data_IF_219787424009
#
_entry.id   IF_219787424009
#
_cell.length_a   1.000
_cell.length_b   1.000
_cell.length_c   1.000
_cell.angle_alpha   90.00
_cell.angle_beta   90.00
_cell.angle_gamma   90.00
#
_symmetry.space_group_name_H-M   'P 1'
#
loop_
_entity.id
_entity.type
_entity.pdbx_description
1 polymer ?
#
# COMPACT_ATOMS: atom_id res chain seq x y z
N UNK A 1 23.39 13.51 -1.21
CA UNK A 1 21.80 13.39 -2.21
C UNK A 1 20.87 12.55 -1.06
N UNK A 2 19.56 13.44 -1.07
CA UNK A 2 18.61 13.29 0.11
C UNK A 2 17.77 12.75 -0.50
N UNK A 3 17.18 11.06 0.40
CA UNK A 3 16.35 10.07 -0.29
C UNK A 3 15.13 10.57 -0.36
N UNK A 4 14.79 11.41 0.74
CA UNK A 4 12.94 12.28 0.61
C UNK A 4 13.30 13.33 1.50
N UNK A 5 12.27 14.01 1.24
CA UNK A 5 12.32 15.28 2.48
C UNK A 5 11.41 15.05 3.20
N UNK A 6 12.32 15.15 4.49
CA UNK A 6 11.15 14.86 5.92
C UNK A 6 10.52 15.77 6.16
N UNK A 7 10.82 17.01 5.93
CA UNK A 7 9.82 18.56 6.26
C UNK A 7 8.86 18.65 5.56
N UNK A 8 8.88 18.21 3.89
CA UNK A 8 8.50 18.38 2.96
C UNK A 8 7.68 17.65 2.11
N UNK A 9 7.72 16.29 2.04
CA UNK A 9 7.34 14.73 1.63
C UNK A 9 7.57 13.87 2.49
N UNK A 10 7.48 13.46 4.06
CA UNK A 10 8.10 12.76 4.86
C UNK A 10 7.38 11.24 4.15
N UNK A 11 7.93 10.24 4.38
CA UNK A 11 7.51 8.84 3.98
C UNK A 11 7.00 8.27 5.66
N UNK A 12 5.78 7.15 4.94
CA UNK A 12 5.54 6.19 5.79
C UNK A 12 6.75 5.12 6.31
N UNK A 13 6.53 4.83 7.71
CA UNK A 13 7.49 4.01 8.17
C UNK A 13 7.71 2.34 6.97
N UNK A 14 6.58 2.21 6.90
CA UNK A 14 6.52 0.96 6.72
C UNK A 14 6.84 0.36 5.01
N UNK A 15 7.65 -0.06 5.03
CA UNK A 15 7.67 -0.21 3.26
C UNK A 15 7.21 -1.51 2.54
N UNK A 16 7.41 -1.38 1.25
CA UNK A 16 6.67 -2.73 0.81
C UNK A 16 7.90 -3.47 0.28
N UNK A 17 7.68 -5.01 0.44
CA UNK A 17 8.97 -5.88 -0.67
C UNK A 17 8.45 -5.94 -1.58
N UNK A 18 9.21 -6.20 -3.04
CA UNK A 18 9.26 -6.94 -4.17
C UNK A 18 10.80 -6.85 -4.80
N UNK A 19 11.03 -8.03 -5.07
CA UNK A 19 12.00 -8.36 -5.72
C UNK A 19 13.04 -8.04 -4.73
N UNK A 20 13.22 -7.93 -3.82
CA UNK A 20 14.32 -7.60 -2.68
C UNK A 20 14.58 -6.02 -3.28
N UNK A 21 13.96 -5.36 -3.04
CA UNK A 21 13.69 -4.34 -3.46
C UNK A 21 12.77 -3.25 -2.41
N UNK A 22 12.78 -2.27 -1.75
CA UNK A 22 11.87 -1.69 -0.40
C UNK A 22 11.01 -0.69 -1.49
N UNK A 23 9.96 -0.62 -0.95
CA UNK A 23 9.08 0.70 -1.79
C UNK A 23 8.54 1.63 -0.28
N UNK A 24 8.90 2.53 -0.33
CA UNK A 24 8.41 3.10 0.49
C UNK A 24 7.37 4.53 -0.04
N UNK A 25 6.33 4.60 0.29
CA UNK A 25 5.17 5.78 -0.24
C UNK A 25 5.38 7.13 0.95
N UNK A 26 5.46 8.15 0.12
CA UNK A 26 5.45 9.62 0.99
C UNK A 26 3.72 10.23 1.25
N UNK A 27 3.68 11.25 2.09
CA UNK A 27 2.58 11.60 2.65
C UNK A 27 2.04 12.64 1.30
N UNK A 28 2.70 12.66 0.12
CA UNK A 28 2.25 13.57 -0.93
C UNK A 28 2.29 12.20 -2.25
N UNK A 29 2.37 11.00 -1.68
CA UNK A 29 2.17 10.02 -2.70
C UNK A 29 3.26 9.80 -4.26
N UNK A 30 4.41 10.19 -3.76
CA UNK A 30 5.66 10.09 -4.00
C UNK A 30 6.16 8.35 -3.63
N UNK A 31 6.55 7.45 -4.71
CA UNK A 31 7.36 6.39 -4.39
C UNK A 31 8.92 6.45 -4.90
N UNK A 32 9.68 5.76 -3.07
CA UNK A 32 10.82 5.91 -3.46
C UNK A 32 11.46 4.60 -3.44
N UNK A 33 12.32 3.99 -4.19
CA UNK A 33 12.68 2.87 -4.14
C UNK A 33 14.07 2.11 -3.87
N UNK A 34 14.14 1.05 -2.74
CA UNK A 34 15.84 1.14 -2.39
C UNK A 34 16.23 -0.47 -2.55
N UNK A 35 17.10 -0.75 -3.98
CA UNK A 35 17.37 -2.03 -4.53
C UNK A 35 18.44 -2.61 -3.94
N UNK A 36 18.22 -3.54 -3.01
CA UNK A 36 19.31 -4.37 -2.48
C UNK A 36 19.88 -5.87 -3.07
N UNK A 37 19.48 -5.88 -4.43
CA UNK A 37 20.15 -6.98 -5.63
C UNK A 37 21.99 -6.90 -6.10
N UNK A 38 22.30 -5.56 -5.51
CA UNK A 38 23.86 -5.66 -5.68
C UNK A 38 24.82 -6.28 -4.21
N UNK A 39 25.81 -5.77 -4.57
CA UNK A 39 27.16 -5.41 -3.62
C UNK A 39 26.25 -4.23 -2.35
N UNK A 40 26.16 -3.49 -3.24
CA UNK A 40 26.02 -1.97 -2.44
C UNK A 40 24.39 -1.80 -3.08
N UNK A 41 23.00 -1.12 -1.89
CA UNK A 41 22.13 -0.58 -2.01
C UNK A 41 21.98 0.62 -3.03
N UNK A 42 20.86 0.23 -4.44
CA UNK A 42 21.02 1.67 -5.20
C UNK A 42 19.77 2.24 -5.04
N UNK A 43 19.52 3.37 -4.90
CA UNK A 43 18.04 3.80 -4.58
C UNK A 43 17.98 4.51 -6.81
N UNK A 44 17.02 4.30 -6.54
CA UNK A 44 15.87 3.98 -7.55
C UNK A 44 15.25 5.67 -7.90
N UNK A 45 15.42 6.01 -9.31
CA UNK A 45 14.34 7.53 -9.28
C UNK A 45 13.09 7.51 -8.99
N UNK A 46 12.78 8.25 -8.06
CA UNK A 46 11.17 8.04 -7.66
C UNK A 46 10.01 8.87 -8.85
N UNK A 47 8.98 8.33 -8.65
CA UNK A 47 8.04 8.51 -9.29
C UNK A 47 6.91 8.68 -8.55
N UNK A 48 5.82 9.54 -9.39
CA UNK A 48 4.50 10.12 -8.63
C UNK A 48 3.64 8.90 -8.62
N UNK A 49 2.72 8.51 -7.52
CA UNK A 49 1.46 7.49 -7.40
C UNK A 49 0.37 8.61 -8.09
N UNK A 50 0.18 9.93 -8.04
CA UNK A 50 -0.68 10.57 -7.98
C UNK A 50 -0.96 11.66 -9.50
N UNK A 51 -1.26 12.07 -10.10
CA UNK A 51 -0.98 12.15 -11.58
C UNK A 51 -1.75 13.83 -10.78
N UNK A 52 -1.63 14.77 -12.11
CA UNK A 52 -2.27 16.80 -12.02
C UNK A 52 -3.93 16.32 -11.41
N UNK A 53 -4.63 15.68 -12.19
CA UNK A 53 -6.36 15.54 -11.74
C UNK A 53 -6.24 15.23 -10.48
N UNK A 54 -5.41 13.91 -9.70
CA UNK A 54 -5.51 13.89 -8.98
C UNK A 54 -5.18 14.45 -7.80
N UNK A 55 -3.75 15.30 -7.75
CA UNK A 55 -3.54 15.90 -7.40
C UNK A 55 -4.37 17.90 -7.06
N UNK A 56 -5.28 18.05 -7.91
CA UNK A 56 -6.12 19.27 -8.03
C UNK A 56 -7.21 18.81 -7.14
N UNK A 57 -7.53 17.33 -6.77
CA UNK A 57 -8.47 16.80 -5.80
C UNK A 57 -8.14 16.29 -4.60
N UNK A 58 -6.86 16.83 -4.17
CA UNK A 58 -6.35 16.46 -3.27
C UNK A 58 -5.98 15.06 -3.03
N UNK A 59 -5.94 14.10 -3.61
CA UNK A 59 -5.37 13.27 -3.02
C UNK A 59 -4.62 12.63 -2.63
N UNK A 60 -4.71 11.54 -1.32
CA UNK A 60 -2.74 11.53 -0.82
C UNK A 60 -3.03 10.32 -0.10
N UNK A 61 -1.93 9.10 0.14
CA UNK A 61 -1.82 8.45 0.71
C UNK A 61 -2.34 8.33 2.46
N UNK A 62 -3.06 7.50 3.06
CA UNK A 62 -3.11 7.55 4.84
C UNK A 62 -3.59 6.25 5.17
N UNK A 63 -3.26 6.23 6.41
CA UNK A 63 -3.16 5.03 7.19
C UNK A 63 -2.46 4.63 8.33
N UNK A 64 -2.77 3.47 8.75
CA UNK A 64 -1.73 3.01 9.86
C UNK A 64 -0.50 2.46 8.86
N UNK A 65 -1.06 0.96 8.37
CA UNK A 65 -0.04 -0.16 7.43
C UNK A 65 -1.08 0.40 6.34
N UNK A 66 -0.68 1.26 5.22
CA UNK A 66 -1.62 1.81 4.36
C UNK A 66 -0.96 1.29 3.05
N UNK A 67 -0.10 0.40 2.71
CA UNK A 67 0.50 -0.25 1.64
C UNK A 67 0.75 -1.95 1.95
N UNK A 68 0.58 -2.73 1.17
CA UNK A 68 0.62 -3.63 0.73
C UNK A 68 1.49 -4.11 -0.51
N UNK A 69 2.48 -5.15 -0.79
CA UNK A 69 3.17 -5.79 -2.17
C UNK A 69 2.49 -6.87 -2.31
N UNK A 70 2.59 -7.62 -3.43
CA UNK A 70 2.54 -8.86 -4.17
C UNK A 70 3.56 -8.64 -4.50
N UNK A 71 4.62 -9.65 -4.80
CA UNK A 71 5.65 -9.84 -5.02
C UNK A 71 5.81 -10.54 -6.57
N UNK A 72 5.08 -11.53 -6.23
CA UNK A 72 4.84 -12.86 -7.65
C UNK A 72 3.92 -12.05 -8.74
N UNK A 73 3.41 -10.71 -8.45
CA UNK A 73 3.33 -10.04 -9.91
C UNK A 73 3.02 -8.71 -9.74
N UNK A 74 4.60 -8.41 -9.58
CA UNK A 74 4.65 -7.16 -8.91
C UNK A 74 4.03 -5.93 -8.54
N UNK A 75 3.30 -6.05 -7.86
CA UNK A 75 1.86 -4.81 -7.82
C UNK A 75 1.62 -4.31 -6.39
N UNK A 76 1.61 -3.07 -6.23
CA UNK A 76 1.53 -2.31 -4.86
C UNK A 76 0.15 -2.23 -5.04
N UNK A 77 -0.40 -1.96 -3.70
CA UNK A 77 -1.29 -1.27 -3.12
C UNK A 77 -1.44 -0.51 -2.20
N UNK A 78 -1.88 0.75 -2.47
CA UNK A 78 -1.98 2.21 -1.37
C UNK A 78 -3.47 2.20 -0.99
N UNK A 79 -3.65 2.78 0.16
CA UNK A 79 -4.82 3.58 0.89
C UNK A 79 -4.78 4.80 0.69
N UNK A 80 -5.73 5.06 -0.02
CA UNK A 80 -5.91 6.56 -0.72
C UNK A 80 -6.82 7.40 0.07
N UNK A 81 -6.93 8.41 0.40
CA UNK A 81 -8.26 9.57 0.40
C UNK A 81 -8.18 10.86 0.02
N UNK A 82 -9.21 11.41 -0.57
CA UNK A 82 -9.33 12.86 -1.15
C UNK A 82 -8.94 14.04 0.14
N UNK A 83 -9.02 15.07 -0.38
CA UNK A 83 -8.80 16.24 0.66
C UNK A 83 -7.43 16.43 1.69
N UNK A 84 -6.29 15.91 1.16
CA UNK A 84 -5.33 15.72 1.78
C UNK A 84 -4.73 17.20 2.84
N UNK A 85 -4.27 17.28 3.53
CA UNK A 85 -3.71 18.37 4.38
C UNK A 85 -2.79 17.82 5.62
N UNK A 86 -2.24 18.76 5.86
CA UNK A 86 -1.20 18.63 7.36
C UNK A 86 -2.39 17.76 8.25
N UNK A 87 -1.36 16.85 8.78
CA UNK A 87 -2.42 15.61 9.94
C UNK A 87 -3.37 14.75 9.49
N UNK A 88 -3.96 14.61 8.14
CA UNK A 88 -4.47 13.74 7.50
C UNK A 88 -4.07 12.51 7.27
N UNK A 89 -2.63 12.35 7.21
CA UNK A 89 -2.31 11.24 6.50
C UNK A 89 -2.66 9.75 7.78
N UNK A 90 -3.21 9.41 8.54
CA UNK A 90 -3.78 8.58 9.43
C UNK A 90 -5.68 8.91 9.01
N UNK A 91 -6.29 9.13 7.83
CA UNK A 91 -7.17 9.04 7.61
C UNK A 91 -7.81 7.89 6.87
N UNK A 92 -8.59 7.20 7.44
CA UNK A 92 -9.41 5.81 6.48
C UNK A 92 -9.55 6.10 4.78
N UNK A 93 -8.95 5.41 4.50
CA UNK A 93 -9.15 5.06 3.05
C UNK A 93 -10.35 5.46 2.34
N UNK A 94 -10.86 5.90 1.35
CA UNK A 94 -11.54 6.39 0.59
C UNK A 94 -11.86 5.18 -1.21
N UNK A 95 -10.52 5.11 -1.52
CA UNK A 95 -10.00 3.92 -2.53
C UNK A 95 -9.23 3.61 -2.10
N UNK A 96 -8.67 1.77 -2.30
CA UNK A 96 -7.47 1.42 -2.82
C UNK A 96 -7.22 1.75 -4.07
N UNK A 97 -6.03 2.09 -4.44
CA UNK A 97 -4.72 2.24 -5.73
C UNK A 97 -4.23 0.86 -5.86
N UNK A 98 -4.09 0.31 -6.95
CA UNK A 98 -2.96 -0.44 -7.61
C UNK A 98 -2.42 0.41 -8.38
N UNK A 99 -0.85 -0.24 -8.23
CA UNK A 99 0.06 -0.12 -9.20
C UNK A 99 1.18 -1.10 -9.78
N UNK A 100 1.29 -0.86 -11.15
CA UNK A 100 2.37 -2.51 -11.59
C UNK A 100 3.65 -1.34 -11.41
N UNK A 101 4.71 -2.23 -10.36
CA UNK A 101 5.62 -1.37 -10.13
C UNK A 101 6.61 -1.44 -11.76
N UNK A 102 6.78 -2.41 -12.49
CA UNK A 102 7.36 -2.48 -13.50
C UNK A 102 6.68 -1.64 -14.66
N UNK A 103 6.14 -1.34 -14.66
CA UNK A 103 5.28 0.21 -16.08
C UNK A 103 5.19 1.32 -15.14
N UNK A 104 5.41 1.36 -14.02
CA UNK A 104 5.23 2.39 -12.95
C UNK A 104 3.84 3.69 -13.22
N UNK A 105 2.57 2.58 -13.65
CA UNK A 105 1.33 2.97 -13.59
C UNK A 105 0.36 2.47 -12.55
N UNK A 106 -0.60 3.45 -12.44
CA UNK A 106 -2.06 2.90 -11.82
C UNK A 106 -2.47 2.09 -12.83
N UNK A 107 -3.45 0.68 -12.09
CA UNK A 107 -3.67 0.06 -13.08
C UNK A 107 -5.23 -0.23 -12.40
N UNK A 108 -5.43 -0.11 -11.27
CA UNK A 108 -6.46 -0.02 -10.69
C UNK A 108 -6.95 1.24 -9.56
N UNK A 109 -8.39 1.27 -9.10
CA UNK A 109 -8.71 1.64 -8.46
C UNK A 109 -10.09 1.52 -8.16
N UNK A 110 -10.12 0.85 -6.55
CA UNK A 110 -11.85 -0.08 -6.18
C UNK A 110 -12.06 0.95 -4.69
N UNK A 111 -13.17 1.03 -4.50
CA UNK A 111 -13.74 1.56 -3.27
C UNK A 111 -12.75 0.75 -1.93
N UNK A 112 -12.28 1.98 -0.68
CA UNK A 112 -11.40 1.89 0.11
C UNK A 112 -11.96 1.22 1.54
N UNK A 113 -13.26 1.31 1.46
CA UNK A 113 -14.14 0.49 2.80
C UNK A 113 -13.92 1.52 4.02
N UNK A 114 -12.89 2.40 4.28
CA UNK A 114 -12.78 2.67 4.99
C UNK A 114 -11.76 2.10 6.02
N UNK A 115 -10.76 1.42 5.06
CA UNK A 115 -9.97 0.50 5.55
C UNK A 115 -8.53 1.13 6.14
N UNK A 116 -7.74 0.82 7.06
CA UNK A 116 -6.67 1.81 7.76
C UNK A 116 -5.04 1.41 7.50
N UNK A 117 -5.36 -0.52 7.22
CA UNK A 117 -4.43 -1.34 7.16
C UNK A 117 -4.50 -2.29 6.28
N UNK A 118 -3.56 -2.81 5.50
CA UNK A 118 -3.49 -4.04 4.51
C UNK A 118 -2.58 -4.64 4.76
N UNK A 119 -2.38 -5.76 4.33
CA UNK A 119 -1.88 -7.28 4.32
C UNK A 119 -1.87 -8.40 3.19
N UNK A 120 -0.95 -8.49 2.60
CA UNK A 120 -1.20 -9.44 1.35
C UNK A 120 -0.66 -10.92 1.79
N UNK A 121 -1.85 -11.79 1.47
CA UNK A 121 -1.30 -13.41 1.58
C UNK A 121 -1.29 -13.68 0.17
N UNK A 122 0.47 -13.83 0.01
CA UNK A 122 0.61 -14.16 -1.26
C UNK A 122 -0.10 -15.68 -1.91
N UNK A 123 0.19 -16.70 -0.87
CA UNK A 123 -0.17 -17.78 -1.92
C UNK A 123 -1.75 -18.03 -2.14
N UNK A 124 -2.26 -17.21 -1.28
CA UNK A 124 -4.00 -16.97 -1.38
C UNK A 124 -4.38 -16.47 -2.57
N UNK A 125 -3.52 -15.02 -2.86
CA UNK A 125 -3.41 -14.13 -4.00
C UNK A 125 -4.72 -13.45 -2.81
N UNK A 126 -4.53 -12.88 -1.78
CA UNK A 126 -5.28 -12.08 -0.72
C UNK A 126 -4.68 -11.30 -0.53
N UNK A 127 -6.07 -10.18 -0.60
CA UNK A 127 -5.60 -8.63 0.51
C UNK A 127 -6.83 -8.78 1.35
N UNK A 128 -5.95 -8.42 2.37
CA UNK A 128 -6.35 -7.92 3.88
C UNK A 128 -6.51 -6.81 3.87
N UNK A 129 -7.71 -6.01 4.06
CA UNK A 129 -7.80 -4.78 5.11
C UNK A 129 -8.90 -4.41 6.31
N UNK A 130 -8.21 -3.76 7.05
CA UNK A 130 -8.76 -3.64 8.44
C UNK A 130 -9.18 -2.66 8.40
N UNK A 131 -10.71 -2.00 8.84
CA UNK A 131 -11.01 -0.92 8.86
C UNK A 131 -10.97 -0.14 10.17
N UNK A 132 -10.69 -0.89 11.54
CA UNK A 132 -10.59 -0.89 12.93
C UNK A 132 -11.38 -1.92 13.32
N UNK A 133 -12.29 -2.19 12.74
CA UNK A 133 -13.63 -3.67 13.68
C UNK A 133 -13.45 -4.56 12.48
N UNK A 134 -13.55 -4.62 11.10
CA UNK A 134 -13.64 -5.92 10.05
C UNK A 134 -12.15 -6.00 9.72
N UNK A 135 -12.44 -7.03 9.41
CA UNK A 135 -11.46 -7.46 8.05
C UNK A 135 -12.58 -7.80 6.75
N UNK A 136 -12.36 -7.09 5.67
CA UNK A 136 -12.51 -7.13 4.13
C UNK A 136 -11.52 -8.14 3.68
N UNK A 137 -11.52 -9.33 3.11
CA UNK A 137 -11.06 -10.17 2.33
C UNK A 137 -11.30 -10.10 0.62
N UNK A 138 -10.39 -9.72 -0.24
CA UNK A 138 -10.05 -8.93 -1.15
C UNK A 138 -9.28 -10.49 -2.48
N UNK A 139 -10.06 -10.80 -3.20
CA UNK A 139 -9.25 -11.97 -4.22
C UNK A 139 -8.28 -10.56 -5.32
N UNK A 140 -7.33 -10.76 -5.30
CA UNK A 140 -6.45 -10.03 -5.85
C UNK A 140 -5.25 -10.73 -6.63
N UNK A 141 -6.13 -12.21 -7.51
CA UNK A 141 -5.50 -12.59 -8.69
C UNK A 141 -5.60 -11.99 -10.28
N UNK A 142 -6.45 -10.48 -10.37
CA UNK A 142 -6.88 -10.05 -11.51
C UNK A 142 -5.91 -8.65 -10.80
N UNK A 143 -6.00 -7.67 -11.50
CA UNK A 143 -5.71 -6.27 -11.07
C UNK A 143 -6.05 -5.35 -9.99
N UNK A 144 -7.77 -5.55 -10.35
CA UNK A 144 -8.59 -4.97 -9.77
C UNK A 144 -9.06 -6.08 -8.26
N UNK A 145 -8.91 -5.36 -7.08
CA UNK A 145 -9.01 -6.13 -6.50
C UNK A 145 -10.47 -6.37 -6.13
N UNK A 146 -11.07 -7.61 -5.87
CA UNK A 146 -12.44 -8.24 -5.58
C UNK A 146 -13.44 -8.72 -4.34
N UNK A 147 -13.59 -8.02 -3.52
CA UNK A 147 -14.28 -8.15 -2.28
C UNK A 147 -14.89 -9.38 -2.20
N UNK A 148 -14.76 -10.43 -1.38
CA UNK A 148 -15.06 -11.75 -1.37
C UNK A 148 -15.90 -12.11 -0.37
N UNK A 149 -15.40 -11.48 0.66
CA UNK A 149 -16.14 -10.84 2.23
C UNK A 149 -15.65 -10.18 2.97
N UNK A 150 -16.33 -9.61 4.09
CA UNK A 150 -16.06 -9.07 5.34
C UNK A 150 -15.93 -10.02 6.50
N UNK A 151 -14.95 -9.90 7.25
CA UNK A 151 -15.87 -10.81 8.53
C UNK A 151 -15.75 -9.24 9.67
N UNK A 152 -17.25 -9.76 10.01
CA UNK A 152 -17.49 -8.51 11.12
C UNK A 152 -16.65 -9.12 12.30
N UNK A 153 -16.61 -7.79 13.15
CA UNK A 153 -16.41 -7.98 14.29
C UNK A 153 -15.33 -8.53 14.83
N UNK A 154 -14.08 -8.52 14.42
CA UNK A 154 -12.97 -8.87 14.17
C UNK A 154 -11.91 -8.97 15.18
N UNK A 155 -12.36 -7.73 16.08
CA UNK A 155 -11.61 -7.26 17.38
C UNK A 155 -12.30 -5.27 17.16
N UNK A 156 -12.29 -5.13 18.69
CA UNK A 156 -12.57 -3.52 19.26
C UNK A 156 -11.54 -2.71 19.05
N UNK A 157 -10.18 -2.91 17.98
CA UNK A 157 -9.44 -1.97 17.24
C UNK A 157 -8.15 -2.48 16.76
N UNK A 158 -8.70 -3.55 15.62
CA UNK A 158 -7.53 -4.73 14.83
C UNK A 158 -6.85 -3.19 14.40
N UNK A 159 -5.68 -3.39 14.52
CA UNK A 159 -5.09 -2.46 13.23
C UNK A 159 -3.83 -3.12 12.25
N UNK A 160 -3.33 -4.47 12.56
CA UNK A 160 -2.33 -5.44 12.05
C UNK A 160 -2.75 -6.58 12.00
N UNK A 161 -2.95 -7.23 10.62
CA UNK A 161 -2.65 -8.52 10.51
C UNK A 161 -1.32 -9.03 9.58
N UNK A 162 -1.15 -10.22 10.09
CA UNK A 162 0.44 -10.41 9.28
C UNK A 162 0.29 -11.61 9.20
N UNK A 163 -0.04 -12.21 7.68
CA UNK A 163 -0.08 -13.40 7.34
C UNK A 163 1.19 -13.89 6.88
N UNK A 164 1.32 -15.18 7.83
CA UNK A 164 2.95 -15.65 7.88
C UNK A 164 2.76 -17.27 6.82
N UNK A 165 3.77 -17.14 5.79
CA UNK A 165 3.42 -18.34 5.03
C UNK A 165 3.73 -19.68 5.61
N UNK A 166 3.20 -21.02 5.54
CA UNK A 166 3.03 -22.09 6.39
C UNK A 166 4.34 -23.02 6.15
N UNK A 167 5.24 -22.62 6.84
CA UNK A 167 6.87 -23.64 7.24
C UNK A 167 5.65 -25.01 6.65
N UNK A 168 6.61 -25.39 5.08
CA UNK A 168 6.32 -26.75 5.01
C UNK A 168 7.75 -27.58 6.07
N UNK A 169 7.62 -28.33 6.10
CA UNK A 169 7.71 -28.95 7.72
C UNK A 169 9.82 -29.52 7.14
N UNK A 170 10.33 -29.68 7.64
CA UNK A 170 11.88 -30.29 7.19
C UNK A 170 11.97 -31.35 7.12
#
# INVERSE_FOLDING_TARGET
>A
DTFFSVKDDPIFITPGFVDNKAHFVSFYGNLYTADFNGEQVKLEPSWSLVNDEDRAKGWTPGGYNLLATHDKNKRLYVLMHPDGAEGTHKNPAAEIWVFDLVKKERIARVPGLDILSLSVDEPGNRLLGIDGGNVHIFDISAAEPKLIRTIENAGEAALQAEPHPAVKGS
#
